data_IF_913774855149
#
_entry.id   IF_913774855149
#
_cell.length_a   1.000
_cell.length_b   1.000
_cell.length_c   1.000
_cell.angle_alpha   90.00
_cell.angle_beta   90.00
_cell.angle_gamma   90.00
#
_symmetry.space_group_name_H-M   'P 1'
#
loop_
_entity.id
_entity.type
_entity.pdbx_description
1 polymer ?
#
# COMPACT_ATOMS: atom_id res chain seq x y z
N UNK A 1 16.26 -3.03 9.09
CA UNK A 1 15.23 -4.06 9.55
C UNK A 1 13.98 -3.62 9.40
N UNK A 2 13.02 -4.73 9.06
CA UNK A 2 11.79 -4.64 9.39
C UNK A 2 11.25 -6.08 10.19
N UNK A 3 10.24 -5.11 11.15
CA UNK A 3 8.95 -5.82 11.41
C UNK A 3 7.81 -5.90 11.72
N UNK A 4 7.59 -7.27 10.35
CA UNK A 4 5.89 -7.20 9.93
C UNK A 4 4.45 -8.14 10.52
N UNK A 5 3.54 -7.55 10.96
CA UNK A 5 2.66 -7.83 11.43
C UNK A 5 1.28 -7.74 11.06
N UNK A 6 0.66 -8.75 10.59
CA UNK A 6 -0.57 -8.87 10.08
C UNK A 6 -1.50 -8.68 11.10
N UNK A 7 -2.71 -7.57 11.13
CA UNK A 7 -3.36 -7.23 12.21
C UNK A 7 -5.17 -8.53 12.41
N UNK A 8 -4.96 -8.54 11.25
CA UNK A 8 -6.25 -9.68 10.63
C UNK A 8 -6.18 -11.01 11.54
N UNK A 9 -7.39 -11.39 11.83
CA UNK A 9 -7.63 -12.50 12.49
C UNK A 9 -5.91 -12.28 13.65
N UNK A 10 -5.57 -11.93 13.85
CA UNK A 10 -4.61 -12.07 14.95
C UNK A 10 -4.86 -11.96 16.43
N UNK A 11 -5.18 -12.43 17.25
CA UNK A 11 -5.76 -12.44 18.66
C UNK A 11 -4.64 -11.76 19.48
N UNK A 12 -3.36 -12.08 19.01
CA UNK A 12 -1.98 -11.42 19.83
C UNK A 12 -2.07 -10.08 19.46
N UNK A 13 -1.84 -9.84 18.38
CA UNK A 13 -1.50 -8.30 18.41
C UNK A 13 -3.15 -7.62 18.79
N UNK A 14 -4.44 -8.04 18.63
CA UNK A 14 -5.56 -7.38 19.23
C UNK A 14 -5.05 -7.53 20.92
N UNK A 15 -5.18 -8.55 21.46
CA UNK A 15 -4.88 -8.01 23.11
C UNK A 15 -3.72 -7.28 22.86
N UNK A 16 -2.27 -7.22 22.52
CA UNK A 16 -1.44 -6.46 22.58
C UNK A 16 -2.23 -4.85 22.29
N UNK A 17 -2.49 -4.66 21.68
CA UNK A 17 -2.77 -2.57 21.65
C UNK A 17 -4.52 -2.55 21.98
N UNK A 18 -5.44 -3.25 22.84
CA UNK A 18 -6.58 -3.18 23.15
C UNK A 18 -6.54 -3.00 24.87
N UNK A 19 -5.43 -3.59 25.67
CA UNK A 19 -5.17 -3.75 26.68
C UNK A 19 -4.57 -2.15 27.12
N UNK A 20 -3.67 -1.52 26.46
CA UNK A 20 -3.33 -0.25 26.84
C UNK A 20 -2.83 0.31 26.04
N UNK A 21 -2.35 1.63 26.15
CA UNK A 21 -0.96 2.10 25.14
C UNK A 21 0.50 2.44 25.55
N UNK A 22 0.61 1.77 26.31
CA UNK A 22 1.76 1.54 26.76
C UNK A 22 2.89 1.38 25.49
N UNK A 23 3.44 2.07 25.29
CA UNK A 23 4.51 2.07 23.96
C UNK A 23 5.77 1.05 24.05
N UNK A 24 6.32 1.23 25.45
CA UNK A 24 7.06 -0.09 25.57
C UNK A 24 6.51 -1.50 25.76
N UNK A 25 5.31 -1.42 26.46
CA UNK A 25 4.80 -2.94 26.05
C UNK A 25 4.46 -3.26 24.86
N UNK A 26 3.97 -2.39 23.95
CA UNK A 26 3.62 -2.89 22.70
C UNK A 26 4.98 -3.09 21.99
N UNK A 27 6.14 -2.41 21.97
CA UNK A 27 7.26 -2.66 21.50
C UNK A 27 7.86 -4.11 21.96
N UNK A 28 7.91 -4.30 22.87
CA UNK A 28 8.06 -5.63 23.69
C UNK A 28 7.50 -6.90 22.50
N UNK A 29 6.05 -6.30 22.83
CA UNK A 29 4.77 -7.38 22.50
C UNK A 29 5.35 -7.42 20.73
N UNK A 30 5.18 -6.73 20.02
CA UNK A 30 6.17 -7.10 18.95
C UNK A 30 7.51 -7.63 18.69
N UNK A 31 8.57 -7.19 19.75
CA UNK A 31 9.90 -7.43 18.86
C UNK A 31 9.55 -9.67 19.30
N UNK A 32 8.78 -9.70 20.28
CA UNK A 32 8.00 -11.13 20.79
C UNK A 32 7.55 -11.73 19.65
N UNK A 33 6.53 -11.05 18.68
CA UNK A 33 5.60 -11.28 17.77
C UNK A 33 6.70 -11.58 16.92
N UNK A 34 7.35 -11.59 16.26
CA UNK A 34 8.23 -10.90 14.64
C UNK A 34 9.48 -11.39 15.03
N UNK A 35 10.10 -11.74 16.32
CA UNK A 35 11.67 -12.17 16.93
C UNK A 35 12.63 -11.09 15.89
N UNK A 36 12.26 -9.93 16.01
CA UNK A 36 12.88 -8.58 15.47
C UNK A 36 13.54 -7.87 16.99
N UNK A 37 14.69 -7.79 16.20
CA UNK A 37 15.03 -6.61 18.02
C UNK A 37 15.14 -5.47 17.08
N UNK A 38 13.68 -4.60 17.60
CA UNK A 38 13.27 -3.32 17.14
C UNK A 38 13.82 -1.88 17.97
N UNK A 39 14.85 -1.56 17.08
CA UNK A 39 15.85 0.06 17.44
C UNK A 39 15.32 0.70 17.01
N UNK A 40 15.17 2.10 17.60
CA UNK A 40 14.92 3.37 17.10
C UNK A 40 15.83 3.80 15.63
N UNK A 41 15.47 4.59 14.90
CA UNK A 41 16.16 4.86 13.40
C UNK A 41 16.50 3.83 12.58
N UNK A 42 15.92 2.60 13.16
CA UNK A 42 16.60 1.29 12.17
C UNK A 42 16.15 0.39 11.53
N UNK A 43 14.76 0.58 12.68
CA UNK A 43 13.85 -0.86 12.13
C UNK A 43 12.23 0.04 11.99
N UNK A 44 11.82 -0.71 10.86
CA UNK A 44 10.47 0.52 10.26
C UNK A 44 9.96 -1.03 10.98
N UNK A 45 8.57 -0.30 11.83
CA UNK A 45 7.84 -1.56 12.38
C UNK A 45 6.67 -1.00 11.21
N UNK A 46 6.13 -2.49 10.59
CA UNK A 46 4.95 -2.50 9.41
C UNK A 46 3.58 -3.22 10.30
N UNK A 47 2.24 -2.25 10.43
CA UNK A 47 1.25 -3.34 11.00
C UNK A 47 0.27 -3.26 10.04
N UNK A 48 -0.22 -4.06 9.24
CA UNK A 48 -1.19 -4.59 8.35
C UNK A 48 -2.62 -5.19 8.42
N UNK A 49 -3.43 -4.58 7.86
CA UNK A 49 -5.11 -4.37 7.67
C UNK A 49 -4.92 -4.42 9.11
N UNK A 50 -4.96 -3.28 9.77
CA UNK A 50 -5.20 -2.37 10.97
C UNK A 50 -6.68 -2.36 11.15
N UNK A 51 -7.63 -1.96 9.74
CA UNK A 51 -8.97 -1.99 10.35
C UNK A 51 -9.49 -3.05 11.55
N UNK A 52 -9.08 -4.18 11.28
CA UNK A 52 -9.49 -5.31 12.31
C UNK A 52 -9.16 -4.89 13.49
N UNK A 53 -8.57 -4.30 13.85
CA UNK A 53 -8.08 -3.81 15.44
C UNK A 53 -7.58 -2.04 14.97
N UNK A 54 -8.79 -1.56 15.45
CA UNK A 54 -8.73 0.18 15.59
C UNK A 54 -7.84 0.74 16.11
N UNK A 55 -7.92 0.13 17.08
CA UNK A 55 -6.66 0.57 18.55
C UNK A 55 -5.10 0.88 18.32
N UNK A 56 -4.99 0.18 17.23
CA UNK A 56 -3.64 0.36 16.54
C UNK A 56 -3.46 2.18 16.09
N UNK A 57 -4.74 2.66 15.36
CA UNK A 57 -4.70 3.91 14.76
C UNK A 57 -4.82 4.75 15.79
N UNK A 58 -5.00 4.65 17.39
CA UNK A 58 -4.97 5.34 18.49
C UNK A 58 -3.81 5.43 18.89
N UNK A 59 -3.27 4.06 18.84
CA UNK A 59 -1.93 4.33 19.39
C UNK A 59 -0.61 4.57 18.79
N UNK A 60 -0.83 5.41 17.49
CA UNK A 60 -0.03 5.71 16.82
C UNK A 60 0.22 7.03 17.37
N UNK A 61 -0.43 8.00 17.95
CA UNK A 61 -1.05 9.00 18.92
C UNK A 61 0.43 9.07 19.95
N UNK A 62 0.31 7.95 20.62
CA UNK A 62 1.33 7.55 21.95
C UNK A 62 2.26 7.02 21.36
N UNK A 63 2.42 7.04 20.15
CA UNK A 63 4.16 6.61 19.63
C UNK A 63 4.75 7.83 19.26
N UNK A 64 4.19 9.03 18.72
CA UNK A 64 4.48 9.78 17.97
C UNK A 64 4.81 10.76 19.27
N UNK A 65 3.98 10.41 20.50
CA UNK A 65 4.61 11.40 21.38
C UNK A 65 5.55 10.94 22.47
N UNK A 66 5.91 9.65 22.43
CA UNK A 66 6.76 8.98 23.48
C UNK A 66 7.72 8.30 23.04
N UNK A 67 8.11 7.71 21.66
CA UNK A 67 8.76 7.09 21.59
C UNK A 67 8.95 7.27 19.96
N UNK A 68 8.96 9.23 19.38
CA UNK A 68 9.36 9.58 17.92
C UNK A 68 10.61 9.14 17.40
N UNK A 69 11.12 8.12 17.72
CA UNK A 69 12.65 7.84 16.77
C UNK A 69 12.36 6.44 16.14
N UNK A 70 11.18 5.63 16.68
CA UNK A 70 10.41 4.83 16.20
C UNK A 70 9.29 5.14 14.97
N UNK A 71 10.19 4.41 13.64
CA UNK A 71 9.50 4.00 12.30
C UNK A 71 8.23 3.43 12.10
N UNK A 72 7.23 3.75 12.55
CA UNK A 72 5.63 3.06 11.78
C UNK A 72 4.74 3.28 11.07
N UNK A 73 4.90 2.48 10.22
CA UNK A 73 3.81 2.31 9.13
C UNK A 73 2.64 1.42 9.46
N UNK A 74 1.70 2.17 9.21
CA UNK A 74 0.18 0.97 9.04
C UNK A 74 -0.54 0.63 7.31
N UNK A 75 -0.72 0.00 7.23
CA UNK A 75 -1.96 -0.71 6.31
C UNK A 75 -3.16 -0.81 6.25
N UNK A 76 -4.18 -0.64 5.31
CA UNK A 76 -5.25 -1.94 5.44
C UNK A 76 -6.15 -0.94 4.77
N UNK A 77 -6.60 -1.79 3.98
CA UNK A 77 -7.84 -1.68 2.72
C UNK A 77 -9.02 -0.69 2.72
N UNK A 78 -9.34 -0.24 3.75
CA UNK A 78 -10.50 0.76 4.10
C UNK A 78 -9.91 1.34 5.42
N UNK A 79 -8.76 2.06 5.35
CA UNK A 79 -8.51 3.13 6.25
C UNK A 79 -9.31 4.32 5.73
N UNK A 80 -9.97 4.31 4.93
CA UNK A 80 -10.26 5.72 4.00
C UNK A 80 -12.10 5.67 4.71
N UNK A 81 -12.64 4.32 4.93
CA UNK A 81 -13.90 4.47 5.57
C UNK A 81 -14.12 4.20 6.74
N UNK A 82 -12.92 3.60 7.60
CA UNK A 82 -13.01 3.66 9.06
C UNK A 82 -12.39 4.43 9.54
N UNK A 83 -11.99 5.51 9.17
CA UNK A 83 -11.62 7.12 9.57
C UNK A 83 -12.76 7.37 9.98
N UNK A 84 -14.09 7.42 8.84
CA UNK A 84 -15.68 7.62 9.60
C UNK A 84 -16.37 7.44 10.65
N UNK A 85 -16.03 5.92 10.87
CA UNK A 85 -16.85 5.58 12.02
C UNK A 85 -16.45 5.71 12.96
N UNK A 86 -16.29 6.82 13.96
CA UNK A 86 -15.98 7.35 15.27
C UNK A 86 -14.49 6.68 15.86
N UNK A 87 -13.15 6.57 15.01
CA UNK A 87 -12.20 6.48 15.65
C UNK A 87 -11.51 7.08 15.79
N UNK A 88 -11.04 7.83 16.77
CA UNK A 88 -10.11 8.99 17.13
C UNK A 88 -8.73 8.98 16.26
N UNK A 89 -8.99 9.76 15.25
CA UNK A 89 -7.79 9.85 14.42
C UNK A 89 -6.75 11.11 14.54
N UNK A 90 -5.69 10.41 14.82
CA UNK A 90 -4.45 10.53 15.03
C UNK A 90 -4.07 12.32 14.27
N UNK A 91 -5.10 13.38 14.40
CA UNK A 91 -4.76 14.51 13.70
C UNK A 91 -3.62 15.52 13.70
N UNK A 92 -2.46 15.45 12.53
CA UNK A 92 -1.31 16.11 12.76
C UNK A 92 -0.27 14.88 13.75
N UNK A 93 -0.65 13.51 14.17
CA UNK A 93 0.29 12.98 14.46
C UNK A 93 1.22 11.93 13.43
N UNK A 94 0.48 11.68 12.27
CA UNK A 94 0.78 11.03 11.10
C UNK A 94 0.91 11.35 9.61
N UNK A 95 1.58 11.22 8.98
CA UNK A 95 1.19 11.76 7.37
C UNK A 95 0.80 10.67 6.72
N UNK A 96 -0.85 10.78 6.33
CA UNK A 96 -1.11 9.88 4.90
C UNK A 96 -0.43 9.49 4.17
N UNK A 97 -0.06 8.45 3.54
CA UNK A 97 0.66 8.05 2.16
C UNK A 97 -0.85 7.33 1.43
N UNK A 98 -1.18 7.80 0.23
CA UNK A 98 -1.45 7.44 -0.90
C UNK A 98 -1.08 6.46 -1.84
N UNK A 99 -1.41 5.17 -1.53
CA UNK A 99 -0.27 4.27 -2.64
C UNK A 99 -1.64 3.94 -4.03
N UNK A 100 -1.32 4.43 -5.29
CA UNK A 100 -1.61 4.69 -6.74
C UNK A 100 -1.26 3.47 -7.09
N UNK A 101 -2.32 3.26 -8.20
CA UNK A 101 -1.80 1.83 -9.30
C UNK A 101 -0.66 2.89 -9.69
N UNK A 102 0.08 1.83 -10.77
CA UNK A 102 1.62 3.03 -11.06
C UNK A 102 1.63 3.51 -12.27
N UNK A 103 1.96 4.60 -12.12
CA UNK A 103 2.03 5.87 -13.22
C UNK A 103 2.58 5.23 -14.44
N UNK A 104 2.51 6.07 -15.44
CA UNK A 104 3.33 6.05 -16.41
C UNK A 104 4.57 5.36 -16.98
N UNK A 105 5.35 6.69 -15.94
CA UNK A 105 6.77 6.79 -15.93
C UNK A 105 7.29 5.35 -14.93
N UNK A 106 6.37 4.86 -13.90
CA UNK A 106 6.89 4.20 -12.87
C UNK A 106 6.52 2.50 -13.48
N UNK A 107 5.39 2.73 -15.36
CA UNK A 107 5.49 1.63 -16.01
C UNK A 107 6.73 1.55 -17.27
N UNK A 108 7.11 2.60 -17.53
CA UNK A 108 8.36 2.88 -18.24
C UNK A 108 9.85 2.09 -17.21
N UNK A 109 9.75 2.75 -15.64
CA UNK A 109 10.65 1.84 -14.91
C UNK A 109 10.83 0.57 -15.16
N UNK A 110 9.57 0.36 -14.87
CA UNK A 110 9.24 -1.46 -14.66
C UNK A 110 9.67 -1.75 -16.15
N UNK A 111 9.39 -1.59 -16.94
CA UNK A 111 9.44 -2.35 -18.55
C UNK A 111 11.14 -2.33 -18.87
N UNK A 112 11.71 -1.34 -17.91
CA UNK A 112 13.48 -1.24 -18.46
C UNK A 112 13.52 0.08 -19.22
N UNK A 113 12.73 0.81 -19.65
CA UNK A 113 12.39 2.36 -20.48
C UNK A 113 13.52 3.11 -19.93
N UNK A 114 14.17 3.31 -19.43
CA UNK A 114 14.58 3.95 -18.53
C UNK A 114 14.94 5.46 -19.04
N UNK A 115 15.27 5.36 -20.55
CA UNK A 115 16.17 6.60 -21.28
C UNK A 115 14.72 7.36 -21.57
N UNK A 116 13.76 6.48 -22.25
CA UNK A 116 12.15 6.98 -22.28
C UNK A 116 11.39 7.89 -21.06
N UNK A 117 11.80 6.98 -19.72
CA UNK A 117 11.53 7.58 -18.53
C UNK A 117 12.09 9.51 -18.57
N UNK A 118 13.37 8.99 -18.49
CA UNK A 118 13.90 10.39 -18.39
C UNK A 118 13.86 11.46 -19.40
N UNK A 119 13.82 11.32 -20.66
CA UNK A 119 12.77 11.96 -21.52
C UNK A 119 11.51 12.53 -21.46
N UNK A 120 10.21 11.74 -20.76
CA UNK A 120 9.48 12.05 -20.50
C UNK A 120 9.76 12.81 -19.10
N UNK A 121 10.42 12.63 -17.99
CA UNK A 121 10.10 13.50 -16.70
C UNK A 121 11.22 14.60 -17.13
N UNK A 122 12.18 14.86 -17.83
CA UNK A 122 12.75 16.09 -18.13
C UNK A 122 11.91 16.95 -19.06
N UNK A 123 10.71 16.63 -19.57
CA UNK A 123 9.64 17.09 -21.21
C UNK A 123 10.59 17.63 -22.24
N UNK A 124 11.79 16.81 -22.66
CA UNK A 124 12.28 16.82 -23.57
C UNK A 124 11.50 16.78 -24.65
N UNK A 125 10.43 17.98 -24.94
CA UNK A 125 9.37 17.43 -26.07
C UNK A 125 9.67 17.20 -27.82
N UNK A 126 10.82 17.99 -27.45
CA UNK A 126 11.96 17.75 -29.30
C UNK A 126 12.07 16.29 -29.69
N UNK A 127 13.24 15.74 -28.60
CA UNK A 127 13.50 14.32 -28.64
C UNK A 127 12.05 13.18 -28.57
N UNK A 128 11.29 14.11 -27.59
CA UNK A 128 9.66 13.00 -27.36
C UNK A 128 9.30 12.97 -28.75
N UNK A 129 9.11 13.71 -29.43
CA UNK A 129 8.36 14.18 -30.80
C UNK A 129 8.94 13.20 -31.88
N UNK A 130 10.46 13.18 -32.09
CA UNK A 130 11.31 12.73 -32.68
C UNK A 130 10.94 11.06 -32.51
N UNK A 131 10.79 10.25 -31.57
CA UNK A 131 10.53 9.37 -30.79
C UNK A 131 8.72 9.06 -30.51
N UNK A 132 7.97 10.23 -31.48
CA UNK A 132 6.65 9.98 -31.43
C UNK A 132 6.48 8.27 -31.31
N UNK A 133 6.20 7.69 -32.81
CA UNK A 133 5.67 6.14 -32.37
C UNK A 133 6.19 5.27 -31.49
N UNK A 134 7.20 5.26 -30.95
CA UNK A 134 7.63 4.51 -29.64
C UNK A 134 7.33 5.07 -28.01
N UNK A 135 6.67 6.11 -28.04
CA UNK A 135 5.92 6.81 -27.32
C UNK A 135 4.66 6.53 -27.54
N UNK A 136 3.75 6.32 -28.65
CA UNK A 136 2.26 5.92 -28.67
C UNK A 136 2.70 4.96 -28.56
N UNK A 137 3.39 3.39 -28.89
CA UNK A 137 3.29 2.13 -28.90
C UNK A 137 3.69 1.71 -26.89
N UNK A 138 4.31 2.23 -26.68
CA UNK A 138 4.63 2.30 -24.93
C UNK A 138 3.72 2.72 -24.41
N UNK A 139 2.57 4.20 -24.61
CA UNK A 139 1.41 3.99 -23.84
C UNK A 139 -0.17 3.57 -24.12
N UNK A 140 -0.24 3.09 -25.29
CA UNK A 140 -1.12 1.49 -25.80
C UNK A 140 -0.70 0.62 -25.33
N UNK A 141 0.24 0.20 -24.92
CA UNK A 141 0.70 -0.92 -23.68
C UNK A 141 0.67 -0.68 -22.20
N UNK A 142 0.69 0.57 -22.10
CA UNK A 142 0.28 0.89 -20.70
C UNK A 142 -1.35 0.73 -20.41
N UNK A 143 -1.97 1.70 -21.66
CA UNK A 143 -3.53 1.84 -21.35
C UNK A 143 -4.45 -0.14 -21.30
N UNK A 144 -3.66 -0.94 -21.83
CA UNK A 144 -4.38 -2.14 -22.23
C UNK A 144 -3.43 -2.53 -20.52
N UNK A 145 -2.38 -2.40 -20.27
CA UNK A 145 -1.65 -3.62 -18.95
C UNK A 145 -2.19 -2.32 -17.80
N UNK A 146 -2.49 -1.51 -17.53
CA UNK A 146 -2.89 -0.76 -16.67
C UNK A 146 -1.74 -0.30 -15.66
N UNK A 147 -2.12 -0.02 -14.30
CA UNK A 147 -0.94 0.57 -13.46
C UNK A 147 -0.91 -1.21 -12.07
N UNK A 148 -2.19 -1.68 -12.50
CA UNK A 148 -1.90 -2.54 -11.23
C UNK A 148 -0.59 -3.35 -11.00
N UNK A 149 0.46 -3.66 -9.74
CA UNK A 149 2.09 -4.20 -10.20
C UNK A 149 1.85 -5.60 -10.69
N UNK A 150 1.25 -6.34 -9.96
CA UNK A 150 1.02 -8.06 -10.36
C UNK A 150 0.61 -7.95 -11.89
N UNK A 151 -0.43 -7.24 -12.87
CA UNK A 151 -0.62 -7.25 -13.92
C UNK A 151 0.91 -6.60 -14.96
N UNK A 152 1.64 -5.60 -14.46
CA UNK A 152 2.79 -4.93 -14.74
C UNK A 152 4.00 -6.10 -15.11
N UNK A 153 4.28 -6.32 -13.74
CA UNK A 153 5.01 -7.28 -13.44
C UNK A 153 4.67 -9.02 -14.37
N UNK A 154 3.78 -9.45 -14.76
CA UNK A 154 3.45 -10.35 -15.81
C UNK A 154 3.77 -9.78 -17.36
N UNK A 155 3.11 -8.62 -17.07
CA UNK A 155 3.52 -8.66 -18.45
C UNK A 155 5.07 -8.14 -18.97
N UNK A 156 5.98 -7.55 -18.31
CA UNK A 156 7.32 -7.31 -18.20
C UNK A 156 8.10 -8.77 -18.64
N UNK A 157 7.77 -9.90 -17.76
CA UNK A 157 8.08 -11.12 -17.27
C UNK A 157 7.95 -11.76 -19.24
N UNK A 158 6.45 -12.14 -19.36
CA UNK A 158 6.12 -12.62 -20.35
C UNK A 158 5.80 -12.20 -21.45
N UNK A 159 5.36 -10.96 -21.69
CA UNK A 159 4.88 -9.84 -22.54
C UNK A 159 3.50 -10.35 -23.35
N UNK A 160 2.67 -11.13 -22.32
CA UNK A 160 1.85 -12.52 -22.92
C UNK A 160 0.59 -11.71 -22.08
N UNK A 161 -0.27 -10.49 -23.41
CA UNK A 161 -1.31 -10.17 -22.52
C UNK A 161 -2.97 -10.56 -22.46
N UNK A 162 -2.65 -11.99 -23.28
CA UNK A 162 -3.93 -12.74 -22.42
C UNK A 162 -3.79 -13.20 -20.38
N UNK A 163 -2.57 -13.40 -20.55
CA UNK A 163 -1.94 -13.40 -18.71
C UNK A 163 -2.52 -12.54 -17.91
N UNK A 164 -2.12 -11.02 -18.65
CA UNK A 164 -2.57 -9.89 -18.24
C UNK A 164 -3.70 -9.98 -17.83
N UNK A 165 -4.55 -10.37 -18.75
CA UNK A 165 -6.19 -10.01 -18.76
C UNK A 165 -6.81 -10.78 -17.71
N UNK A 166 -5.93 -12.03 -17.43
CA UNK A 166 -6.45 -12.58 -16.78
C UNK A 166 -6.49 -12.59 -15.14
N UNK A 167 -5.45 -11.99 -15.21
CA UNK A 167 -4.85 -10.76 -13.59
C UNK A 167 -5.88 -9.74 -13.32
N UNK A 168 -5.93 -9.21 -14.48
CA UNK A 168 -7.18 -7.81 -14.53
C UNK A 168 -8.65 -8.18 -14.11
N UNK A 169 -8.92 -9.38 -14.42
CA UNK A 169 -10.44 -10.14 -14.42
C UNK A 169 -10.35 -10.40 -12.82
N UNK A 170 -9.01 -11.18 -12.25
CA UNK A 170 -9.39 -11.62 -10.37
C UNK A 170 -9.20 -10.61 -9.94
N UNK A 171 -8.22 -9.66 -10.23
CA UNK A 171 -8.56 -8.01 -9.50
C UNK A 171 -9.56 -7.73 -9.68
N UNK A 172 -10.45 -7.59 -10.41
CA UNK A 172 -12.03 -7.11 -10.75
C UNK A 172 -12.67 -7.91 -9.80
N UNK A 173 -12.78 -9.10 -10.26
CA UNK A 173 -13.81 -9.83 -8.89
C UNK A 173 -13.56 -10.28 -7.26
N UNK A 174 -12.44 -9.94 -6.80
CA UNK A 174 -11.86 -9.20 -5.87
C UNK A 174 -12.34 -8.36 -5.43
N UNK A 175 -12.31 -6.93 -5.98
CA UNK A 175 -13.15 -6.06 -5.71
C UNK A 175 -14.76 -6.20 -5.53
N UNK A 176 -15.10 -7.38 -6.43
CA UNK A 176 -16.65 -6.91 -6.78
C UNK A 176 -16.76 -7.87 -5.03
N UNK A 177 -16.24 -9.02 -4.57
CA UNK A 177 -16.60 -9.88 -3.77
C UNK A 177 -15.91 -9.01 -2.20
N UNK A 178 -15.39 -7.80 -2.43
CA UNK A 178 -14.82 -7.15 -1.17
C UNK A 178 -15.88 -5.81 -0.94
N UNK A 179 -16.36 -5.27 -1.84
CA UNK A 179 -17.35 -4.15 -1.91
C UNK A 179 -18.75 -4.92 -1.38
N UNK A 180 -19.16 -6.10 -1.87
CA UNK A 180 -20.42 -6.94 -1.51
C UNK A 180 -20.55 -7.62 0.50
N UNK A 181 -19.19 -7.48 0.83
CA UNK A 181 -19.05 -7.60 1.79
C UNK A 181 -19.19 -6.01 2.96
N UNK A 182 -18.84 -5.38 2.46
CA UNK A 182 -19.01 -3.67 3.24
C UNK A 182 -19.88 -2.56 2.70
N UNK A 183 -20.34 -3.10 1.95
CA UNK A 183 -21.80 -1.92 1.19
C UNK A 183 -23.12 -2.58 2.05
N UNK A 184 -23.75 -1.60 2.16
CA UNK A 184 -25.09 -1.53 3.05
C UNK A 184 -25.82 -3.08 2.13
N UNK A 185 -27.30 -3.61 2.68
CA UNK A 185 -27.35 -4.65 1.60
C UNK A 185 -28.41 -4.04 0.82
N UNK A 186 -29.18 -2.57 0.29
CA UNK A 186 -29.66 -2.19 0.26
C UNK A 186 -29.05 -1.84 -0.92
N UNK A 187 -27.52 -1.65 -1.46
CA UNK A 187 -26.89 -1.13 -2.06
C UNK A 187 -26.08 -1.96 -3.29
N UNK A 188 -26.28 -3.02 -2.63
CA UNK A 188 -26.04 -4.30 -3.57
C UNK A 188 -26.75 -4.73 -4.63
N UNK A 189 -26.01 -4.62 -5.86
CA UNK A 189 -27.54 -4.90 -7.14
C UNK A 189 -27.74 -6.54 -7.37
#
# INVERSE_FOLDING_TARGET
KEAYVVCRKNNLARQLFTQDFDVERILRGLRAMTSVDITPGDTLVILDEVQDIPEVLEALKYFKEEAPDYHIAVAGSLLGISLHENISYPVGKVNVINLYPMSFEEFLMAKGEKEACKLLMSRDYGMMSLLHEKYVDLLRQYYYVGGMPEAVSKYVETGALREVRRIQQEILQGYDLDFSKHAPKEQVP
#
